data_IF_010932061818
#
_entry.id   IF_010932061818
#
_cell.length_a   1.000
_cell.length_b   1.000
_cell.length_c   1.000
_cell.angle_alpha   90.00
_cell.angle_beta   90.00
_cell.angle_gamma   90.00
#
_symmetry.space_group_name_H-M   'P 1'
#
loop_
_entity.id
_entity.type
_entity.pdbx_description
1 polymer ?
#
# COMPACT_ATOMS: atom_id res chain seq x y z
N UNK A 1 -7.96 1.54 -16.10
CA UNK A 1 -6.39 1.75 -15.38
C UNK A 1 -5.13 1.00 -15.02
N UNK A 2 -4.12 1.45 -15.60
CA UNK A 2 -3.40 0.45 -15.77
C UNK A 2 -2.21 1.09 -14.52
N UNK A 3 -1.69 -0.19 -13.92
CA UNK A 3 -0.96 0.21 -12.51
C UNK A 3 0.75 -0.13 -13.23
N UNK A 4 1.46 0.66 -12.50
CA UNK A 4 2.60 0.71 -13.01
C UNK A 4 3.94 0.32 -11.95
N UNK A 5 3.82 0.88 -10.95
CA UNK A 5 5.03 0.70 -9.77
C UNK A 5 4.10 0.76 -8.74
N UNK A 6 4.51 0.01 -7.67
CA UNK A 6 4.03 -0.21 -5.91
C UNK A 6 5.47 -0.33 -5.27
N UNK A 7 5.20 0.73 -4.09
CA UNK A 7 6.08 0.67 -2.95
C UNK A 7 5.97 1.09 -2.14
N UNK A 8 6.45 0.01 -1.02
CA UNK A 8 6.33 -0.06 0.37
C UNK A 8 7.12 0.06 1.11
N UNK A 9 6.88 1.08 1.93
CA UNK A 9 7.71 1.20 3.05
C UNK A 9 7.42 0.62 4.63
N UNK A 10 7.43 0.34 5.32
CA UNK A 10 7.52 -0.49 6.68
C UNK A 10 6.27 -1.14 6.90
N UNK A 11 5.78 -1.81 6.17
CA UNK A 11 4.38 -2.37 5.72
C UNK A 11 4.65 -3.81 6.05
N UNK A 12 4.09 -3.92 7.40
CA UNK A 12 3.82 -5.89 7.39
C UNK A 12 5.78 -6.42 7.11
N UNK A 13 5.67 -7.53 6.80
CA UNK A 13 7.47 -7.84 6.56
C UNK A 13 8.22 -7.30 5.43
N UNK A 14 7.75 -6.10 5.04
CA UNK A 14 8.81 -5.30 4.62
C UNK A 14 9.18 -4.02 4.76
N UNK A 15 10.49 -3.89 5.20
CA UNK A 15 11.53 -2.39 5.16
C UNK A 15 10.91 -2.18 4.23
N UNK A 16 11.25 -1.94 3.23
CA UNK A 16 11.27 -1.47 1.69
C UNK A 16 11.03 -2.33 0.49
N UNK A 17 9.66 -1.95 -0.57
CA UNK A 17 9.83 -2.74 -1.47
C UNK A 17 9.05 -2.04 -2.74
N UNK A 18 10.21 -2.38 -3.80
CA UNK A 18 9.73 -1.82 -4.94
C UNK A 18 9.55 -2.64 -6.35
N UNK A 19 8.05 -2.65 -6.58
CA UNK A 19 7.51 -3.44 -7.59
C UNK A 19 7.42 -3.22 -9.08
N UNK A 20 7.57 -2.45 -9.78
CA UNK A 20 7.38 -2.27 -11.25
C UNK A 20 6.49 -3.40 -11.93
N UNK A 21 5.58 -3.23 -12.20
CA UNK A 21 4.65 -3.82 -13.02
C UNK A 21 4.43 -3.93 -14.90
N UNK A 22 4.68 -4.78 -15.11
CA UNK A 22 4.42 -5.21 -16.56
C UNK A 22 2.88 -4.72 -17.00
N UNK A 23 2.80 -4.10 -18.56
CA UNK A 23 1.90 -3.83 -18.84
C UNK A 23 0.89 -4.67 -19.13
N UNK A 24 1.15 -6.20 -19.79
CA UNK A 24 0.53 -7.17 -19.41
C UNK A 24 0.03 -7.95 -18.78
N UNK A 25 1.07 -8.58 -18.42
CA UNK A 25 0.97 -9.32 -17.32
C UNK A 25 2.19 -9.54 -16.58
N UNK A 26 1.78 -9.42 -14.92
CA UNK A 26 2.85 -9.26 -13.70
C UNK A 26 3.13 -10.97 -12.95
N UNK A 27 3.74 -11.53 -12.96
CA UNK A 27 3.84 -12.62 -12.30
C UNK A 27 4.31 -12.65 -11.18
N UNK A 28 3.29 -12.51 -9.59
CA UNK A 28 4.14 -12.99 -8.50
C UNK A 28 4.38 -14.46 -8.11
N UNK A 29 5.44 -14.80 -7.67
CA UNK A 29 5.72 -15.86 -7.61
C UNK A 29 6.95 -15.75 -6.08
N UNK A 30 6.39 -16.50 -5.12
CA UNK A 30 7.23 -17.14 -4.27
C UNK A 30 6.35 -18.02 -3.13
N UNK A 31 6.61 -18.39 -2.21
CA UNK A 31 6.19 -19.32 -1.19
C UNK A 31 5.01 -18.78 -1.23
N UNK A 32 4.23 -20.01 -0.76
CA UNK A 32 2.66 -19.78 0.34
C UNK A 32 2.99 -19.04 1.17
N UNK A 33 3.20 -17.80 1.64
CA UNK A 33 3.23 -17.09 2.96
C UNK A 33 3.01 -15.50 2.76
N UNK A 34 3.43 -14.99 3.97
CA UNK A 34 2.62 -13.83 4.10
C UNK A 34 2.93 -12.57 3.23
N UNK A 35 4.41 -12.53 2.66
CA UNK A 35 4.55 -11.73 1.65
C UNK A 35 3.86 -11.55 0.48
N UNK A 36 3.32 -12.53 -0.24
CA UNK A 36 2.06 -12.30 -1.16
C UNK A 36 0.70 -11.86 -0.82
N UNK A 37 0.46 -11.90 0.33
CA UNK A 37 -0.60 -11.56 0.77
C UNK A 37 -0.53 -10.05 1.03
N UNK A 38 1.04 -9.70 1.37
CA UNK A 38 0.86 -8.27 1.88
C UNK A 38 1.07 -7.35 1.01
N UNK A 39 1.17 -7.94 -0.37
CA UNK A 39 1.44 -7.15 -1.97
C UNK A 39 -0.04 -6.70 -2.31
N UNK A 40 -1.02 -7.98 -1.82
CA UNK A 40 -2.09 -7.49 -2.65
C UNK A 40 -2.97 -7.15 -1.65
N UNK A 41 -2.59 -7.31 -0.59
CA UNK A 41 -3.30 -6.32 0.67
C UNK A 41 -3.09 -4.78 0.58
N UNK A 42 -1.66 -4.50 -0.08
CA UNK A 42 -0.82 -2.88 0.06
C UNK A 42 -1.86 -2.18 -1.44
N UNK A 43 -1.75 -3.09 -2.58
CA UNK A 43 -2.72 -2.76 -3.84
C UNK A 43 -4.05 -2.24 -3.37
N UNK A 44 -4.63 -3.20 -2.60
CA UNK A 44 -6.28 -2.79 -2.21
C UNK A 44 -6.50 -1.60 -1.45
N UNK A 45 -5.13 -1.78 -0.44
CA UNK A 45 -5.41 -0.10 0.34
C UNK A 45 -4.88 0.77 -0.59
N UNK A 46 -4.13 0.84 -1.11
CA UNK A 46 -3.95 2.27 -2.37
C UNK A 46 -4.75 2.59 -3.32
N UNK A 47 -5.49 1.55 -3.76
CA UNK A 47 -6.49 1.81 -4.59
C UNK A 47 -8.08 2.35 -3.90
N UNK A 48 -8.20 2.17 -2.96
CA UNK A 48 -9.43 2.00 -2.00
C UNK A 48 -9.74 4.26 -2.63
N UNK A 49 -9.21 4.90 -2.46
CA UNK A 49 -9.61 6.20 -2.86
C UNK A 49 -10.32 5.94 -4.25
N UNK A 50 -9.86 5.61 -4.96
CA UNK A 50 -10.25 5.16 -6.51
C UNK A 50 -11.44 4.40 -6.44
N UNK A 51 -11.22 3.34 -5.50
CA UNK A 51 -12.16 2.48 -5.65
C UNK A 51 -13.77 2.87 -4.90
N UNK A 52 -13.65 3.86 -3.80
CA UNK A 52 -14.45 4.71 -3.28
C UNK A 52 -15.61 5.52 -4.12
N UNK A 53 -14.78 5.84 -5.18
CA UNK A 53 -15.63 7.14 -5.98
C UNK A 53 -16.50 5.92 -7.44
N UNK A 54 -16.54 4.97 -6.82
CA UNK A 54 -17.45 3.85 -7.96
C UNK A 54 -18.75 3.25 -6.52
N UNK A 55 -18.13 3.76 -5.50
CA UNK A 55 -18.97 3.15 -4.71
C UNK A 55 -18.70 2.14 -3.97
N UNK A 56 -17.20 1.74 -4.06
CA UNK A 56 -16.94 0.47 -3.83
C UNK A 56 -16.37 0.53 -2.57
N UNK A 57 -16.34 -0.53 -1.19
CA UNK A 57 -15.72 -0.51 -0.25
C UNK A 57 -14.30 -1.21 -0.45
N UNK A 58 -13.18 -0.25 -0.26
CA UNK A 58 -11.82 -0.32 -0.05
C UNK A 58 -11.50 -0.71 1.28
N UNK A 59 -10.00 -0.58 1.67
CA UNK A 59 -9.19 -1.01 2.83
C UNK A 59 -8.26 0.21 3.49
N UNK A 60 -8.37 0.31 4.30
CA UNK A 60 -6.98 1.46 5.18
C UNK A 60 -6.07 0.80 5.96
N UNK A 61 -5.03 1.35 5.55
CA UNK A 61 -4.05 1.18 6.85
C UNK A 61 -4.25 0.80 7.96
N UNK A 62 -4.33 -0.08 8.84
CA UNK A 62 -3.96 -0.19 10.46
C UNK A 62 -2.93 -0.55 11.06
N UNK A 63 -3.32 -0.49 12.31
CA UNK A 63 -1.96 -0.92 12.88
C UNK A 63 -1.37 -1.77 12.93
N UNK A 64 -2.12 -2.73 12.84
CA UNK A 64 -1.49 -4.60 12.57
C UNK A 64 -0.73 -4.60 10.97
N UNK A 65 -0.82 -3.51 10.17
CA UNK A 65 0.06 -3.52 9.01
C UNK A 65 1.60 -3.08 9.46
N UNK A 66 1.65 -2.53 10.64
CA UNK A 66 2.94 -1.74 10.76
C UNK A 66 4.01 -2.81 10.81
N UNK A 67 5.25 -2.89 10.32
CA UNK A 67 6.38 -3.10 10.43
C UNK A 67 6.59 -3.01 11.64
N UNK A 68 6.88 -4.79 12.62
CA UNK A 68 7.27 -4.56 13.77
C UNK A 68 8.68 -5.41 13.74
N UNK A 69 9.65 -4.82 14.49
CA UNK A 69 11.00 -5.63 14.67
C UNK A 69 11.66 -6.08 15.95
N UNK A 70 11.77 -7.23 16.16
CA UNK A 70 12.17 -7.61 17.92
C UNK A 70 13.34 -6.94 18.20
N UNK A 71 12.90 -6.44 19.27
CA UNK A 71 14.28 -5.31 20.16
C UNK A 71 14.68 -6.40 20.99
N UNK A 72 16.21 -7.27 21.14
CA UNK A 72 16.83 -8.25 21.32
C UNK A 72 17.45 -7.97 23.06
N UNK A 73 17.50 -8.55 24.08
CA UNK A 73 18.32 -8.07 25.25
C UNK A 73 19.67 -8.12 24.58
N UNK A 74 20.46 -7.82 25.72
CA UNK A 74 22.33 -7.66 25.44
C UNK A 74 22.43 -8.85 25.35
N UNK A 75 22.50 -9.96 25.67
CA UNK A 75 22.59 -11.57 25.77
C UNK A 75 22.21 -11.93 24.24
N UNK A 76 21.07 -10.89 23.82
CA UNK A 76 20.93 -11.80 22.56
C UNK A 76 19.84 -13.22 22.29
N UNK A 77 19.73 -13.48 23.37
CA UNK A 77 19.11 -14.73 23.96
C UNK A 77 17.32 -14.57 23.85
N UNK A 78 16.86 -13.36 24.05
CA UNK A 78 15.68 -13.24 24.65
C UNK A 78 15.00 -11.70 23.74
N UNK A 79 13.60 -11.81 23.23
CA UNK A 79 13.14 -10.53 22.74
C UNK A 79 13.06 -9.50 23.70
N UNK A 80 13.10 -8.52 24.14
CA UNK A 80 12.77 -7.36 24.59
C UNK A 80 11.40 -6.59 24.61
N UNK A 81 10.86 -7.28 23.39
CA UNK A 81 9.98 -5.98 23.14
C UNK A 81 10.01 -6.13 21.29
N UNK A 82 9.29 -5.12 20.97
CA UNK A 82 9.07 -5.40 19.37
C UNK A 82 8.87 -3.74 18.95
N UNK A 83 9.59 -3.26 18.17
CA UNK A 83 9.61 -2.26 17.80
C UNK A 83 8.99 -2.06 16.83
N UNK A 84 7.84 -0.66 16.39
CA UNK A 84 7.20 -0.56 15.80
C UNK A 84 7.92 0.58 14.69
N UNK A 85 7.91 0.14 13.34
CA UNK A 85 8.29 1.59 12.38
C UNK A 85 7.89 2.07 11.36
N UNK A 86 7.81 3.39 11.78
CA UNK A 86 6.84 4.37 11.20
C UNK A 86 8.42 5.45 9.96
N UNK A 87 7.46 6.38 9.48
CA UNK A 87 5.86 5.96 8.88
C UNK A 87 6.00 4.68 7.89
N UNK A 88 4.23 4.14 8.00
CA UNK A 88 3.96 2.91 6.89
C UNK A 88 3.53 3.89 5.43
N UNK A 89 4.58 3.60 4.51
CA UNK A 89 3.99 4.32 3.22
C UNK A 89 3.69 3.05 2.47
N UNK A 90 2.53 3.16 1.41
CA UNK A 90 1.84 2.34 0.02
C UNK A 90 1.86 3.67 -0.72
N UNK A 91 2.50 3.69 -1.41
CA UNK A 91 2.93 4.29 -2.69
C UNK A 91 2.66 3.68 -4.25
N UNK A 92 1.55 4.11 -4.84
CA UNK A 92 1.22 3.70 -5.75
C UNK A 92 0.99 4.34 -7.50
N UNK A 93 2.20 3.93 -7.74
CA UNK A 93 1.83 4.80 -9.13
C UNK A 93 1.02 4.29 -10.71
N UNK A 94 0.30 4.81 -11.87
CA UNK A 94 -0.17 4.02 -12.56
C UNK A 94 -0.88 5.41 -13.40
N UNK A 95 -1.91 4.67 -14.53
CA UNK A 95 -2.06 5.59 -16.04
C UNK A 95 -3.57 5.40 -15.89
N UNK A 96 -4.22 6.50 -16.23
CA UNK A 96 -5.65 6.12 -16.27
C UNK A 96 -5.79 7.49 -17.83
N UNK A 97 -6.58 6.67 -18.55
CA UNK A 97 -6.37 6.66 -20.10
C UNK A 97 -5.56 8.24 -20.50
N UNK A 98 -4.60 7.42 -20.55
CA UNK A 98 -3.09 8.09 -20.75
C UNK A 98 -2.27 9.54 -20.02
N UNK A 99 -3.11 9.37 -18.62
CA UNK A 99 -2.99 10.50 -17.99
C UNK A 99 -2.27 9.82 -16.49
N UNK A 100 -0.88 10.19 -15.71
CA UNK A 100 0.04 9.54 -15.22
C UNK A 100 -0.18 9.49 -13.48
N UNK A 101 -0.99 8.99 -12.91
CA UNK A 101 -1.46 9.26 -11.57
C UNK A 101 -0.45 8.49 -10.42
N UNK A 102 -0.58 9.05 -9.35
CA UNK A 102 0.31 9.13 -8.23
C UNK A 102 -0.58 9.13 -6.60
N UNK A 103 -0.70 7.63 -6.60
CA UNK A 103 -1.43 7.94 -4.86
C UNK A 103 -0.50 7.35 -3.73
N UNK A 104 -0.45 8.52 -2.56
CA UNK A 104 0.62 7.80 -1.69
C UNK A 104 -0.41 7.69 -0.49
N UNK A 105 -0.43 6.76 0.24
CA UNK A 105 -0.80 6.38 1.55
C UNK A 105 -0.18 6.40 2.52
N UNK A 106 -0.33 7.08 4.03
CA UNK A 106 0.88 6.83 5.11
C UNK A 106 0.34 6.70 6.34
N UNK A 107 0.75 5.97 7.14
CA UNK A 107 0.10 5.67 8.61
C UNK A 107 1.42 5.68 9.38
N UNK A 108 1.20 7.54 10.05
CA UNK A 108 1.98 8.48 11.05
C UNK A 108 2.43 7.42 12.53
N UNK A 109 3.16 7.53 13.14
CA UNK A 109 3.36 7.43 14.64
C UNK A 109 2.62 7.79 15.34
N UNK A 110 2.16 7.10 15.92
CA UNK A 110 0.32 7.21 16.98
C UNK A 110 -0.70 7.16 16.33
N UNK A 111 -0.30 6.20 14.95
CA UNK A 111 -1.95 5.75 14.29
C UNK A 111 -2.41 6.96 13.16
N UNK A 112 -1.76 7.72 13.15
CA UNK A 112 -2.26 8.95 12.28
C UNK A 112 -2.29 8.75 11.30
N UNK A 113 -3.36 8.75 9.91
CA UNK A 113 -3.58 8.51 8.42
C UNK A 113 -2.94 9.95 8.11
N UNK A 114 -2.14 10.01 7.10
CA UNK A 114 -2.05 10.76 5.75
C UNK A 114 -1.97 10.16 4.15
N UNK A 115 -2.96 10.87 3.55
CA UNK A 115 -3.43 10.39 1.98
C UNK A 115 -3.11 11.42 1.40
N UNK A 116 -2.14 11.23 0.46
CA UNK A 116 -2.15 11.94 -0.86
C UNK A 116 -2.83 11.37 -2.05
N UNK A 117 -4.01 11.50 -2.72
CA UNK A 117 -4.74 10.54 -3.34
C UNK A 117 -6.15 11.28 -4.01
N UNK A 118 -6.17 12.05 -3.15
CA UNK A 118 -7.46 13.55 -4.00
C UNK A 118 -7.11 13.11 -5.93
N UNK A 119 -6.30 13.18 -6.23
CA UNK A 119 -6.25 13.17 -7.62
C UNK A 119 -6.72 11.80 -8.43
N UNK A 120 -6.17 10.69 -7.39
CA UNK A 120 -6.37 9.55 -8.15
C UNK A 120 -8.73 9.36 -8.08
N UNK A 121 -8.95 9.74 -6.79
CA UNK A 121 -10.17 10.15 -6.45
C UNK A 121 -11.21 10.88 -7.51
N UNK A 122 -10.37 11.89 -7.55
CA UNK A 122 -11.23 13.24 -8.71
C UNK A 122 -11.40 12.33 -10.45
N UNK A 123 -10.06 11.42 -10.64
CA UNK A 123 -10.35 10.75 -11.65
C UNK A 123 -11.41 9.70 -11.37
N UNK A 124 -11.45 8.94 -10.74
CA UNK A 124 -12.26 7.91 -10.74
C UNK A 124 -13.69 8.48 -10.72
N UNK A 125 -14.10 9.81 -10.07
CA UNK A 125 -15.33 10.12 -9.86
C UNK A 125 -15.61 11.17 -11.00
N UNK A 126 -14.77 11.12 -12.19
CA UNK A 126 -14.73 11.87 -13.51
C UNK A 126 -15.29 10.67 -14.45
N UNK A 127 -14.92 9.71 -14.38
CA UNK A 127 -14.38 8.15 -14.94
C UNK A 127 -16.05 7.36 -14.83
N UNK A 128 -16.94 7.91 -13.42
CA UNK A 128 -18.10 7.39 -13.28
C UNK A 128 -19.09 7.87 -13.50
N UNK A 129 -18.51 9.97 -13.81
CA UNK A 129 -19.80 10.56 -14.39
C UNK A 129 -19.78 10.07 -15.53
N UNK A 130 -18.83 10.08 -16.52
CA UNK A 130 -18.60 9.24 -18.05
C UNK A 130 -19.06 8.19 -18.37
N UNK A 131 -19.83 7.42 -16.86
CA UNK A 131 -19.89 5.49 -17.71
C UNK A 131 -21.65 6.05 -17.66
N UNK A 132 -21.90 7.22 -16.73
CA UNK A 132 -23.46 7.21 -16.73
C UNK A 132 -24.08 7.86 -17.86
#
# INVERSE_FOLDING_TARGET
MQIERLRLKNFRCYDELDIDFEPRLTVIVGENGKGKTAIFDALAIALEPYLRSFDASGRQITPQDVRRVPVYKKDMRHIDGMECHYPVEIKLEGDVYGKKLTCTRRLLEGNVPEDDADELCERGCALAHDAK
#
